data_IF_512694473915
#
_entry.id   IF_512694473915
#
_cell.length_a   1.000
_cell.length_b   1.000
_cell.length_c   1.000
_cell.angle_alpha   90.00
_cell.angle_beta   90.00
_cell.angle_gamma   90.00
#
_symmetry.space_group_name_H-M   'P 1'
#
loop_
_entity.id
_entity.type
_entity.pdbx_description
1 polymer ?
#
# COMPACT_ATOMS: atom_id res chain seq x y z
N UNK A 1 19.42 31.83 14.79
CA UNK A 1 17.87 32.12 15.38
C UNK A 1 17.99 32.72 16.87
N UNK A 2 17.78 33.63 17.06
CA UNK A 2 17.79 34.45 18.56
C UNK A 2 17.01 33.62 19.68
N UNK A 3 17.45 34.04 20.81
CA UNK A 3 16.90 33.29 22.38
C UNK A 3 14.77 33.76 21.87
N UNK A 4 14.40 34.47 21.12
CA UNK A 4 13.16 34.32 20.75
C UNK A 4 12.26 33.33 19.99
N UNK A 5 13.23 33.26 19.31
CA UNK A 5 12.84 32.48 17.75
C UNK A 5 13.04 30.82 17.92
N UNK A 6 12.24 29.87 17.18
CA UNK A 6 12.59 28.77 17.15
C UNK A 6 12.14 28.26 16.23
N UNK A 7 12.89 27.57 14.80
CA UNK A 7 12.96 27.29 13.48
C UNK A 7 13.21 25.77 13.53
N UNK A 8 12.40 24.59 13.42
CA UNK A 8 12.72 23.48 13.13
C UNK A 8 12.47 22.78 11.48
N UNK A 9 13.73 22.10 10.83
CA UNK A 9 12.96 21.28 9.94
C UNK A 9 13.57 19.92 10.19
N UNK A 10 12.24 19.14 9.58
CA UNK A 10 12.78 17.49 9.61
C UNK A 10 12.64 17.14 7.75
N UNK A 11 13.41 16.32 7.52
CA UNK A 11 13.18 15.32 6.06
C UNK A 11 13.48 14.08 6.52
N UNK A 12 12.90 13.61 6.28
CA UNK A 12 12.59 12.07 5.99
C UNK A 12 12.38 11.45 5.22
N UNK A 13 12.68 10.12 4.58
CA UNK A 13 12.49 9.49 3.79
C UNK A 13 12.47 7.76 3.90
N UNK A 14 12.12 7.04 3.18
CA UNK A 14 12.22 5.20 3.06
C UNK A 14 12.00 5.50 1.54
N UNK A 15 12.61 4.53 0.84
CA UNK A 15 12.70 3.15 -0.29
C UNK A 15 12.35 1.84 0.18
N UNK A 16 11.73 1.28 -0.14
CA UNK A 16 11.82 0.09 -0.31
C UNK A 16 11.16 -0.61 -1.95
N UNK A 17 11.90 -1.57 -2.01
CA UNK A 17 11.41 -2.53 -2.99
C UNK A 17 11.47 -3.93 -2.86
N UNK A 18 10.50 -4.47 -3.18
CA UNK A 18 10.25 -5.91 -3.22
C UNK A 18 9.89 -6.65 -4.91
N UNK A 19 10.40 -7.79 -4.94
CA UNK A 19 10.29 -8.87 -5.92
C UNK A 19 10.40 -9.68 -5.36
N UNK A 20 9.17 -10.51 -6.33
CA UNK A 20 9.04 -12.26 -5.82
C UNK A 20 8.30 -12.62 -7.38
N UNK A 21 8.70 -14.04 -7.32
CA UNK A 21 7.95 -14.98 -8.43
C UNK A 21 6.55 -14.75 -8.67
N UNK A 22 5.81 -14.80 -9.94
CA UNK A 22 4.75 -14.00 -9.36
C UNK A 22 3.86 -15.66 -9.75
N UNK A 23 3.03 -16.01 -8.59
CA UNK A 23 2.03 -16.98 -8.93
C UNK A 23 0.70 -16.54 -8.85
N UNK A 24 0.13 -16.59 -10.25
CA UNK A 24 -1.26 -16.49 -10.68
C UNK A 24 -2.01 -17.40 -10.71
N UNK A 25 -1.80 -19.03 -10.84
CA UNK A 25 -2.13 -19.82 -10.58
C UNK A 25 -2.90 -20.28 -9.62
N UNK A 26 -1.91 -20.05 -8.26
CA UNK A 26 -2.99 -20.47 -6.96
C UNK A 26 -2.97 -19.18 -6.18
N UNK A 27 -4.42 -19.10 -5.89
CA UNK A 27 -4.76 -17.77 -5.02
C UNK A 27 -3.97 -17.58 -3.04
N UNK A 28 -3.43 -18.25 -3.01
CA UNK A 28 -2.71 -18.69 -1.85
C UNK A 28 -1.54 -18.33 -1.19
N UNK A 29 -0.79 -17.35 -2.24
CA UNK A 29 0.47 -16.71 -2.06
C UNK A 29 1.61 -18.05 -2.05
N UNK A 30 2.42 -17.30 -1.13
CA UNK A 30 3.63 -17.74 -0.38
C UNK A 30 3.28 -19.68 0.06
N UNK A 31 2.36 -19.36 1.01
CA UNK A 31 1.72 -20.81 1.83
C UNK A 31 1.33 -21.95 0.83
N UNK A 32 0.23 -21.34 -0.51
CA UNK A 32 0.37 -21.84 -1.36
C UNK A 32 1.42 -22.74 -2.14
N UNK A 33 2.02 -21.97 -1.90
CA UNK A 33 3.42 -22.22 -2.88
C UNK A 33 4.40 -23.21 -2.44
N UNK A 34 4.37 -23.08 -0.87
CA UNK A 34 4.99 -23.77 -0.40
C UNK A 34 4.09 -25.40 0.27
N UNK A 35 2.80 -25.05 0.02
CA UNK A 35 1.75 -26.46 0.06
C UNK A 35 2.04 -27.17 -1.14
N UNK A 36 1.81 -26.80 -1.60
CA UNK A 36 2.22 -27.33 -3.70
C UNK A 36 3.75 -28.13 -3.80
N UNK A 37 4.81 -27.40 -3.20
CA UNK A 37 5.98 -27.94 -3.34
C UNK A 37 6.13 -29.03 -1.99
N UNK A 38 5.71 -29.19 -0.68
CA UNK A 38 5.25 -30.23 -0.40
C UNK A 38 4.14 -31.77 -0.53
N UNK A 39 4.12 -31.19 -1.08
CA UNK A 39 2.76 -31.81 -2.18
C UNK A 39 2.98 -33.08 -3.16
N UNK A 40 4.38 -32.52 -3.81
CA UNK A 40 4.89 -33.27 -5.05
C UNK A 40 5.14 -34.38 -4.75
N UNK A 41 4.77 -35.27 -5.44
CA UNK A 41 4.86 -36.70 -5.26
C UNK A 41 6.21 -37.04 -5.79
N UNK A 42 7.00 -37.77 -4.83
CA UNK A 42 8.21 -37.82 -5.12
C UNK A 42 8.79 -38.92 -6.27
N UNK A 43 7.82 -39.66 -6.61
CA UNK A 43 8.30 -40.59 -7.52
C UNK A 43 8.18 -40.57 -9.13
N UNK A 44 7.80 -38.71 -9.21
CA UNK A 44 7.55 -38.30 -10.00
C UNK A 44 8.44 -37.53 -10.12
N UNK A 45 9.39 -37.29 -11.54
CA UNK A 45 10.41 -36.32 -11.37
C UNK A 45 9.81 -34.90 -11.72
N UNK A 46 10.63 -33.68 -11.21
CA UNK A 46 10.29 -32.14 -11.45
C UNK A 46 10.53 -32.23 -12.28
N UNK A 47 11.56 -32.80 -13.59
CA UNK A 47 12.08 -32.15 -14.18
C UNK A 47 12.12 -33.68 -15.43
N UNK A 48 12.49 -33.71 -17.21
CA UNK A 48 12.29 -34.34 -17.77
C UNK A 48 13.02 -33.78 -18.81
N UNK A 49 14.40 -34.55 -18.92
CA UNK A 49 15.40 -32.96 -20.18
C UNK A 49 15.30 -31.59 -20.13
N UNK A 50 15.16 -30.99 -19.00
CA UNK A 50 14.66 -30.12 -18.49
C UNK A 50 13.31 -29.33 -18.60
N UNK A 51 13.06 -29.53 -19.02
CA UNK A 51 11.11 -29.73 -19.22
C UNK A 51 10.47 -29.91 -18.02
N UNK A 52 9.25 -29.15 -17.72
CA UNK A 52 8.76 -29.58 -16.28
C UNK A 52 7.65 -30.32 -16.54
N UNK A 53 8.09 -31.25 -15.31
CA UNK A 53 6.70 -32.32 -15.49
C UNK A 53 5.47 -31.92 -13.92
N UNK A 54 4.28 -31.83 -14.19
CA UNK A 54 3.27 -32.69 -13.43
C UNK A 54 2.95 -33.26 -13.19
N UNK A 55 2.02 -33.95 -12.13
CA UNK A 55 1.50 -35.00 -11.52
C UNK A 55 -0.26 -34.37 -11.40
N UNK A 56 -0.98 -34.76 -12.75
CA UNK A 56 -2.20 -35.14 -12.47
C UNK A 56 -2.96 -36.28 -11.83
N UNK A 57 -3.30 -35.93 -10.56
CA UNK A 57 -3.90 -36.79 -10.00
C UNK A 57 -5.16 -38.03 -10.84
N UNK A 58 -5.15 -39.31 -10.22
CA UNK A 58 -5.53 -40.42 -11.16
C UNK A 58 -7.46 -39.66 -11.87
N UNK A 59 -7.15 -40.63 -13.51
CA UNK A 59 -8.26 -40.06 -14.36
C UNK A 59 -9.51 -40.65 -13.60
N UNK A 60 -10.17 -39.95 -12.72
CA UNK A 60 -11.58 -40.23 -12.46
C UNK A 60 -12.42 -40.21 -14.10
N UNK A 61 -12.77 -41.66 -14.02
CA UNK A 61 -13.65 -41.67 -15.68
C UNK A 61 -14.36 -40.61 -16.13
N UNK A 62 -14.93 -40.79 -14.94
CA UNK A 62 -16.66 -40.42 -14.99
C UNK A 62 -16.48 -38.24 -14.73
N UNK A 63 -15.50 -37.85 -14.42
CA UNK A 63 -15.13 -36.62 -14.06
C UNK A 63 -14.52 -35.71 -15.02
N UNK A 64 -13.85 -36.36 -15.71
CA UNK A 64 -12.51 -35.42 -16.48
C UNK A 64 -11.50 -35.46 -15.15
N UNK A 65 -10.21 -34.83 -15.96
CA UNK A 65 -8.99 -34.52 -14.97
C UNK A 65 -9.34 -33.83 -13.58
N UNK A 66 -9.29 -34.29 -12.59
CA UNK A 66 -9.00 -33.31 -11.55
C UNK A 66 -7.60 -32.91 -11.01
N UNK A 67 -7.13 -31.55 -11.39
CA UNK A 67 -6.40 -31.46 -11.10
C UNK A 67 -5.99 -31.41 -9.74
N UNK A 68 -5.26 -32.07 -9.41
CA UNK A 68 -4.85 -32.22 -8.03
C UNK A 68 -3.72 -31.46 -8.30
N UNK A 69 -2.33 -31.22 -9.16
CA UNK A 69 -1.67 -30.22 -8.87
C UNK A 69 -1.17 -30.06 -10.68
N UNK A 70 -2.22 -29.11 -11.14
CA UNK A 70 -1.52 -28.38 -12.18
C UNK A 70 -0.36 -27.13 -12.02
N UNK A 71 0.24 -27.01 -10.61
CA UNK A 71 1.15 -26.09 -10.33
C UNK A 71 2.51 -27.03 -10.42
N UNK A 72 3.38 -26.37 -10.79
CA UNK A 72 4.86 -26.99 -10.89
C UNK A 72 5.63 -25.24 -10.25
N UNK A 73 6.32 -25.86 -9.19
CA UNK A 73 6.83 -24.44 -8.31
C UNK A 73 8.06 -23.85 -8.92
N UNK A 74 9.05 -24.91 -9.35
CA UNK A 74 10.12 -24.83 -10.16
C UNK A 74 9.91 -23.62 -11.34
N UNK A 75 8.99 -24.22 -12.13
CA UNK A 75 8.92 -23.69 -13.06
C UNK A 75 8.18 -22.29 -13.07
N UNK A 76 7.53 -22.37 -12.04
CA UNK A 76 6.94 -20.51 -11.53
C UNK A 76 8.50 -20.03 -11.02
N UNK A 77 9.18 -20.33 -10.16
CA UNK A 77 10.41 -19.51 -9.93
C UNK A 77 11.65 -19.20 -10.87
N UNK A 78 11.56 -20.14 -11.88
CA UNK A 78 12.40 -20.27 -12.54
C UNK A 78 12.03 -19.23 -14.14
N UNK A 79 10.37 -18.72 -14.42
CA UNK A 79 9.87 -17.78 -15.34
C UNK A 79 10.03 -16.89 -15.08
N UNK A 80 10.37 -15.63 -16.24
CA UNK A 80 10.27 -14.04 -16.16
C UNK A 80 9.02 -14.02 -15.44
N UNK A 81 7.87 -14.50 -14.90
CA UNK A 81 7.19 -13.44 -13.98
C UNK A 81 6.99 -13.37 -12.86
N UNK A 82 6.86 -12.24 -12.68
CA UNK A 82 7.48 -11.80 -11.27
C UNK A 82 6.40 -10.62 -11.09
N UNK A 83 6.12 -9.87 -9.87
CA UNK A 83 5.76 -9.23 -8.95
C UNK A 83 6.93 -7.57 -8.29
N UNK A 84 6.76 -6.85 -8.92
CA UNK A 84 7.66 -5.85 -8.54
C UNK A 84 7.14 -5.00 -7.82
N UNK A 85 7.34 -4.38 -6.54
CA UNK A 85 6.47 -3.35 -5.80
C UNK A 85 8.00 -2.35 -5.59
N UNK A 86 7.69 -1.10 -5.31
CA UNK A 86 8.60 -0.02 -5.05
C UNK A 86 7.78 0.86 -4.69
N UNK A 87 8.18 1.26 -3.27
CA UNK A 87 7.76 2.41 -2.37
C UNK A 87 8.22 3.55 -1.95
N UNK A 88 8.07 4.97 -2.46
CA UNK A 88 9.17 5.95 -2.31
C UNK A 88 8.27 6.90 -1.52
N UNK A 89 8.55 6.55 0.02
CA UNK A 89 7.86 7.81 1.13
C UNK A 89 9.05 9.00 1.24
N UNK A 90 8.32 10.30 1.43
CA UNK A 90 9.08 11.43 2.01
C UNK A 90 8.25 12.06 2.83
N UNK A 91 8.81 12.62 3.52
CA UNK A 91 7.98 13.61 4.82
C UNK A 91 8.70 14.69 4.90
N UNK A 92 8.17 16.33 4.63
CA UNK A 92 8.95 17.55 5.26
C UNK A 92 7.85 17.95 6.21
N UNK A 93 8.74 18.41 7.37
CA UNK A 93 8.20 18.86 8.48
C UNK A 93 9.08 20.02 8.99
N UNK A 94 8.34 21.19 8.73
CA UNK A 94 8.74 22.29 8.96
C UNK A 94 8.30 22.89 10.62
N UNK A 95 8.55 24.03 11.17
CA UNK A 95 7.85 24.71 12.10
C UNK A 95 8.76 25.75 11.94
N UNK A 96 7.93 26.83 13.01
CA UNK A 96 8.56 28.41 12.81
C UNK A 96 7.83 28.97 14.67
N UNK A 97 8.37 28.69 15.46
CA UNK A 97 7.77 29.77 16.97
C UNK A 97 8.53 30.95 17.41
N UNK A 98 7.90 31.93 17.20
CA UNK A 98 8.27 32.83 17.73
C UNK A 98 7.74 33.46 19.14
N UNK A 99 8.66 34.16 20.34
CA UNK A 99 7.72 34.57 21.71
C UNK A 99 8.27 35.72 21.75
N UNK A 100 7.09 36.43 22.02
CA UNK A 100 7.13 37.66 22.24
C UNK A 100 7.58 38.15 23.80
N UNK A 101 8.25 37.79 24.61
CA UNK A 101 8.56 37.37 25.88
C UNK A 101 9.63 38.80 26.32
N UNK A 102 10.50 39.25 25.15
CA UNK A 102 10.81 40.51 25.30
C UNK A 102 9.91 41.47 25.36
N UNK A 103 8.60 41.42 25.04
CA UNK A 103 7.70 42.69 25.10
C UNK A 103 6.98 42.46 26.43
N UNK A 104 6.82 43.57 27.58
CA UNK A 104 6.61 43.62 28.81
C UNK A 104 5.16 43.23 28.38
N UNK A 105 4.23 43.79 27.49
CA UNK A 105 3.40 43.99 27.39
C UNK A 105 2.69 42.60 26.89
N UNK A 106 3.43 41.72 25.77
CA UNK A 106 2.68 40.78 25.05
C UNK A 106 4.07 39.24 26.15
N UNK A 107 4.58 39.44 26.89
CA UNK A 107 4.79 38.29 27.60
C UNK A 107 4.02 37.34 27.69
N UNK A 108 4.27 36.25 27.39
CA UNK A 108 3.52 34.82 27.49
C UNK A 108 2.77 34.57 26.14
N UNK A 109 2.47 35.65 25.43
CA UNK A 109 2.51 35.45 23.23
C UNK A 109 3.40 34.71 23.03
N UNK A 110 2.94 33.48 22.08
CA UNK A 110 3.55 32.58 21.29
C UNK A 110 2.56 32.81 20.13
N UNK A 111 3.66 32.79 18.90
CA UNK A 111 2.62 32.73 17.72
C UNK A 111 3.89 31.19 16.71
N UNK A 112 2.97 30.11 16.60
CA UNK A 112 3.53 28.71 16.19
C UNK A 112 3.11 29.01 14.72
N UNK A 113 3.59 28.72 13.54
CA UNK A 113 3.44 28.33 12.16
C UNK A 113 4.22 26.84 12.12
N UNK A 114 3.10 25.66 11.30
CA UNK A 114 3.84 24.98 11.27
C UNK A 114 3.47 24.37 9.75
N UNK A 115 3.87 23.25 9.43
CA UNK A 115 3.73 23.14 7.55
C UNK A 115 4.35 21.54 7.89
N UNK A 116 3.77 20.52 7.51
CA UNK A 116 4.07 18.60 7.67
C UNK A 116 3.23 18.48 6.24
N UNK A 117 4.22 17.80 5.35
CA UNK A 117 3.64 17.20 4.24
C UNK A 117 4.53 16.32 3.82
N UNK A 118 3.55 15.10 3.63
CA UNK A 118 4.14 13.56 3.19
C UNK A 118 3.82 12.94 2.05
N UNK A 119 4.78 12.83 0.77
CA UNK A 119 4.43 12.51 -0.46
C UNK A 119 4.96 10.70 -0.51
N UNK A 120 3.93 10.02 -1.06
CA UNK A 120 4.42 8.59 -1.10
C UNK A 120 3.80 8.20 -2.76
N UNK A 121 5.17 7.65 -3.30
CA UNK A 121 4.80 7.13 -4.87
C UNK A 121 4.76 5.33 -4.82
N UNK A 122 4.07 5.28 -5.10
CA UNK A 122 4.18 3.75 -5.07
C UNK A 122 3.97 3.34 -6.70
N UNK A 123 5.16 2.22 -7.00
CA UNK A 123 5.11 1.57 -7.89
C UNK A 123 4.76 0.02 -8.46
N UNK A 124 4.11 -0.66 -9.11
CA UNK A 124 3.96 -1.79 -9.32
C UNK A 124 4.19 -2.71 -11.02
N UNK A 125 4.72 -3.54 -11.08
CA UNK A 125 4.71 -4.11 -12.43
C UNK A 125 4.28 -5.58 -11.97
N UNK A 126 3.50 -5.95 -12.78
CA UNK A 126 3.02 -7.46 -12.71
C UNK A 126 2.94 -8.21 -14.08
N UNK A 127 4.10 -8.88 -14.47
CA UNK A 127 4.34 -9.73 -15.41
C UNK A 127 3.42 -11.27 -14.94
N UNK A 128 3.09 -12.04 -15.96
CA UNK A 128 2.52 -13.09 -15.48
C UNK A 128 2.16 -13.63 -17.48
N UNK A 129 2.68 -14.58 -17.84
CA UNK A 129 2.93 -15.28 -18.97
C UNK A 129 2.30 -16.95 -19.08
N UNK A 130 1.87 -17.91 -20.13
CA UNK A 130 1.76 -19.18 -19.99
C UNK A 130 2.75 -19.55 -20.49
N UNK A 131 3.00 -20.47 -19.76
CA UNK A 131 4.03 -21.80 -19.59
C UNK A 131 3.62 -23.23 -20.48
N UNK A 132 4.16 -23.75 -20.80
CA UNK A 132 4.04 -25.80 -21.17
C UNK A 132 4.76 -25.94 -20.03
N UNK A 133 3.68 -27.07 -19.27
CA UNK A 133 4.24 -28.51 -18.52
C UNK A 133 3.70 -29.72 -19.20
N UNK A 134 4.05 -30.42 -18.49
CA UNK A 134 4.08 -32.04 -19.16
C UNK A 134 4.13 -32.85 -18.56
N UNK A 135 2.82 -33.64 -18.55
CA UNK A 135 2.29 -35.01 -17.54
C UNK A 135 2.79 -36.03 -18.28
N UNK A 136 2.91 -37.18 -17.58
CA UNK A 136 3.12 -38.48 -17.28
C UNK A 136 1.63 -39.16 -17.54
N UNK A 137 1.13 -39.57 -18.81
CA UNK A 137 0.17 -40.20 -18.97
C UNK A 137 0.00 -41.80 -18.77
N UNK A 138 -1.39 -42.30 -17.60
CA UNK A 138 -0.86 -43.43 -17.70
C UNK A 138 -0.81 -44.43 -18.68
N UNK A 139 0.01 -45.70 -18.30
CA UNK A 139 0.49 -46.73 -19.37
C UNK A 139 -0.48 -47.87 -18.87
N UNK A 140 -1.41 -48.06 -19.60
CA UNK A 140 -1.79 -49.37 -19.09
C UNK A 140 -3.34 -49.42 -18.02
N UNK A 141 -4.37 -50.62 -17.74
CA UNK A 141 -5.19 -50.46 -16.74
C UNK A 141 -4.92 -50.86 -15.52
N UNK A 142 -3.41 -50.70 -15.13
CA UNK A 142 -2.98 -50.77 -13.69
C UNK A 142 -2.30 -49.35 -12.96
N UNK A 143 -2.71 -48.27 -13.48
CA UNK A 143 -2.27 -47.51 -12.87
C UNK A 143 -1.20 -46.80 -13.19
N UNK A 144 0.13 -47.11 -13.08
CA UNK A 144 1.45 -47.42 -13.01
C UNK A 144 1.60 -46.02 -13.55
N UNK A 145 2.48 -45.12 -12.79
CA UNK A 145 2.78 -43.56 -12.79
C UNK A 145 4.19 -43.50 -12.96
N UNK A 146 4.81 -44.81 -13.06
CA UNK A 146 6.43 -44.68 -12.50
C UNK A 146 7.09 -44.38 -14.10
N UNK A 147 7.95 -43.08 -14.52
CA UNK A 147 8.90 -43.13 -15.22
C UNK A 147 9.88 -44.01 -15.17
N UNK A 148 10.20 -44.01 -16.53
CA UNK A 148 11.31 -45.58 -17.16
C UNK A 148 12.58 -44.33 -17.62
N UNK A 149 12.65 -43.44 -17.23
CA UNK A 149 13.93 -43.15 -17.97
C UNK A 149 13.87 -42.54 -18.87
N UNK A 150 13.20 -42.17 -20.20
CA UNK A 150 12.56 -41.57 -21.66
C UNK A 150 12.73 -40.31 -21.55
N UNK A 151 13.47 -39.75 -22.49
CA UNK A 151 13.26 -38.19 -22.77
C UNK A 151 11.50 -38.05 -23.09
N UNK A 152 11.40 -37.07 -22.86
CA UNK A 152 10.23 -36.45 -23.36
C UNK A 152 10.03 -35.79 -24.90
N UNK A 153 8.78 -36.71 -25.57
CA UNK A 153 8.44 -36.74 -26.95
C UNK A 153 7.13 -36.23 -26.67
N UNK A 154 7.07 -34.76 -27.06
CA UNK A 154 5.89 -34.65 -27.53
C UNK A 154 4.65 -35.22 -28.47
N UNK A 155 5.09 -35.91 -29.43
CA UNK A 155 4.95 -36.70 -29.80
C UNK A 155 4.50 -38.21 -29.63
N UNK A 156 5.01 -38.21 -28.22
CA UNK A 156 4.48 -39.94 -27.27
C UNK A 156 3.37 -39.76 -26.83
N UNK A 157 2.33 -40.56 -26.97
CA UNK A 157 0.78 -40.37 -26.51
C UNK A 157 0.98 -41.16 -24.66
N UNK A 158 2.40 -41.03 -24.18
CA UNK A 158 3.17 -41.56 -23.07
C UNK A 158 3.13 -39.98 -22.13
N UNK A 159 3.12 -38.84 -22.93
CA UNK A 159 3.27 -37.52 -22.55
C UNK A 159 1.87 -36.59 -22.93
N UNK A 160 1.49 -35.79 -21.73
CA UNK A 160 0.31 -34.82 -22.30
C UNK A 160 0.92 -33.57 -21.92
N UNK A 161 0.55 -32.36 -22.93
CA UNK A 161 0.66 -30.94 -22.75
C UNK A 161 0.10 -30.04 -22.02
N UNK A 162 0.39 -29.68 -20.96
CA UNK A 162 -0.56 -28.65 -20.47
C UNK A 162 -0.23 -26.96 -20.77
N UNK A 163 -0.81 -26.05 -20.44
CA UNK A 163 -0.19 -24.57 -20.72
C UNK A 163 -0.96 -24.19 -19.36
N UNK A 164 0.09 -23.86 -18.40
CA UNK A 164 -0.53 -23.38 -17.28
C UNK A 164 -0.49 -21.46 -17.67
N UNK A 165 -1.72 -21.17 -16.89
CA UNK A 165 -1.71 -19.83 -17.47
C UNK A 165 -1.45 -19.17 -15.73
N UNK A 166 -0.42 -17.79 -16.04
CA UNK A 166 0.31 -17.56 -14.88
C UNK A 166 -0.59 -15.90 -14.88
N UNK A 167 -1.49 -16.03 -15.64
CA UNK A 167 -2.07 -14.48 -15.44
C UNK A 167 -2.40 -13.44 -17.37
N UNK A 168 -1.32 -14.24 -17.87
CA UNK A 168 -1.33 -14.06 -19.42
C UNK A 168 -1.33 -12.24 -19.44
N UNK A 169 -0.59 -11.78 -18.61
CA UNK A 169 -0.58 -10.15 -18.64
C UNK A 169 0.61 -9.22 -18.44
N UNK A 170 0.39 -8.13 -18.39
CA UNK A 170 1.81 -7.54 -18.20
C UNK A 170 0.75 -5.96 -17.36
N UNK A 171 0.65 -5.69 -16.38
CA UNK A 171 0.31 -4.64 -15.60
C UNK A 171 0.88 -3.77 -15.00
N UNK A 172 0.97 -2.33 -14.95
CA UNK A 172 1.73 -1.69 -13.99
C UNK A 172 0.59 -0.52 -13.38
N UNK A 173 1.47 -0.37 -12.50
CA UNK A 173 0.25 0.26 -11.19
C UNK A 173 1.30 1.51 -10.94
N UNK A 174 0.77 2.74 -11.09
CA UNK A 174 0.80 3.73 -10.26
C UNK A 174 0.61 4.62 -9.47
N UNK A 175 1.01 4.71 -8.15
CA UNK A 175 0.07 5.75 -7.28
C UNK A 175 1.09 6.33 -6.40
N UNK A 176 -0.16 8.01 -6.82
CA UNK A 176 0.32 8.45 -5.60
C UNK A 176 -0.45 9.08 -4.49
N UNK A 177 0.35 9.42 -3.49
CA UNK A 177 -0.53 10.41 -2.36
C UNK A 177 0.35 10.83 -1.97
N UNK A 178 -0.42 12.13 -1.82
CA UNK A 178 0.16 13.50 -1.50
C UNK A 178 -0.92 14.09 -0.30
N UNK A 179 -0.63 14.49 1.02
CA UNK A 179 -1.07 14.80 1.99
C UNK A 179 -0.88 16.23 3.07
N UNK A 180 -0.53 17.02 2.99
CA UNK A 180 -0.24 17.81 3.90
C UNK A 180 -1.05 18.99 4.59
N UNK A 181 -0.51 19.87 5.92
CA UNK A 181 -1.25 20.20 6.75
C UNK A 181 -0.83 21.82 6.96
N UNK A 182 -0.84 22.57 7.43
CA UNK A 182 -0.40 23.59 7.66
C UNK A 182 -1.33 24.11 9.15
N UNK A 183 -0.50 24.41 10.33
CA UNK A 183 -1.12 25.01 11.33
C UNK A 183 -0.62 26.39 11.46
N UNK A 184 -1.66 27.52 11.77
CA UNK A 184 -1.20 28.48 12.93
C UNK A 184 -1.66 28.48 13.33
N UNK A 185 -1.07 28.74 15.37
CA UNK A 185 -1.32 28.79 16.49
C UNK A 185 -0.99 30.23 17.47
N UNK A 186 -1.59 30.59 17.38
CA UNK A 186 -1.68 31.82 18.85
C UNK A 186 -1.85 31.16 19.89
N UNK A 187 -1.22 31.32 21.07
CA UNK A 187 -0.97 30.75 22.61
C UNK A 187 -0.92 32.45 23.44
N UNK A 188 -1.30 32.24 24.23
CA UNK A 188 -0.95 33.32 25.22
C UNK A 188 -0.96 32.56 26.77
N UNK A 189 -0.54 32.15 27.79
CA UNK A 189 -0.06 32.16 28.82
C UNK A 189 0.54 33.24 29.92
N UNK A 190 -0.59 33.80 31.10
CA UNK A 190 0.28 34.36 31.86
C UNK A 190 -0.76 34.72 33.35
N UNK A 191 0.17 34.77 34.28
CA UNK A 191 -0.27 35.24 35.74
C UNK A 191 -0.48 36.44 36.39
N UNK A 192 -1.82 36.53 36.58
CA UNK A 192 -1.97 38.00 37.16
C UNK A 192 -2.17 37.87 39.01
N UNK A 193 -1.50 37.82 39.69
CA UNK A 193 -1.32 37.80 41.26
C UNK A 193 -2.03 36.20 41.31
N UNK A 194 -3.34 35.79 41.78
CA UNK A 194 -4.21 34.78 42.29
C UNK A 194 -4.61 34.14 40.56
N UNK A 195 -4.61 35.03 39.69
CA UNK A 195 -5.47 34.22 38.04
C UNK A 195 -4.72 34.20 37.34
N UNK A 196 -4.78 32.63 36.72
CA UNK A 196 -3.92 31.83 36.13
C UNK A 196 -4.85 32.09 34.48
N UNK A 197 -4.74 32.63 33.42
CA UNK A 197 -5.29 32.66 32.11
C UNK A 197 -4.41 32.45 31.09
N UNK A 198 -5.06 31.26 30.36
CA UNK A 198 -4.30 30.43 29.04
C UNK A 198 -5.25 30.90 28.17
N UNK A 199 -4.72 30.88 26.82
CA UNK A 199 -5.56 31.10 26.19
C UNK A 199 -5.16 30.67 24.64
N UNK A 200 -5.67 29.78 23.64
CA UNK A 200 -5.06 29.34 22.59
C UNK A 200 -6.21 29.53 20.95
N UNK A 201 -5.35 29.97 20.14
CA UNK A 201 -5.94 30.21 18.61
C UNK A 201 -5.29 29.41 18.04
N UNK A 202 -6.53 28.34 16.89
CA UNK A 202 -5.49 27.47 16.03
C UNK A 202 -6.42 27.57 14.46
N UNK A 203 -5.51 27.70 13.79
CA UNK A 203 -6.24 27.41 12.76
C UNK A 203 -5.33 26.22 11.81
N UNK A 204 -6.21 25.22 11.26
CA UNK A 204 -5.74 23.94 10.60
C UNK A 204 -6.27 23.94 9.57
N UNK A 205 -5.06 23.41 8.24
CA UNK A 205 -5.65 23.50 7.07
C UNK A 205 -4.97 22.22 6.59
N UNK A 206 -6.05 21.22 5.52
CA UNK A 206 -5.29 19.97 6.00
C UNK A 206 -5.50 19.49 4.28
N UNK A 207 -5.15 18.86 3.60
CA UNK A 207 -5.51 18.30 2.15
C UNK A 207 -4.74 16.58 1.97
N UNK A 208 -5.83 16.26 1.37
CA UNK A 208 -5.27 14.98 0.94
C UNK A 208 -5.52 14.45 -0.50
N UNK A 209 -4.74 14.15 -1.11
CA UNK A 209 -4.97 13.75 -2.61
C UNK A 209 -4.27 12.59 -2.72
N UNK A 210 -4.94 11.76 -3.68
CA UNK A 210 -4.47 10.57 -4.43
C UNK A 210 -4.80 10.13 -5.50
N UNK A 211 -3.93 9.32 -6.22
CA UNK A 211 -3.99 9.47 -7.91
C UNK A 211 -3.63 8.35 -8.36
N UNK A 212 -4.38 7.52 -8.80
CA UNK A 212 -3.74 5.97 -9.85
C UNK A 212 -3.86 5.96 -11.32
N UNK A 213 -2.86 5.41 -11.68
CA UNK A 213 -2.95 4.84 -12.70
C UNK A 213 -2.68 3.44 -12.96
N UNK A 214 -3.59 2.66 -13.59
CA UNK A 214 -2.85 1.22 -13.93
C UNK A 214 -3.23 0.77 -15.69
N UNK A 215 -2.40 0.80 -15.96
CA UNK A 215 -2.12 -0.04 -17.29
C UNK A 215 -1.80 -1.52 -17.61
N UNK A 216 -2.51 -2.21 -18.05
CA UNK A 216 -2.75 -4.01 -18.57
C UNK A 216 -2.62 -4.62 -19.77
N UNK A 217 -1.79 -4.84 -20.10
CA UNK A 217 -1.67 -5.12 -21.69
C UNK A 217 -1.86 -6.87 -21.63
N UNK A 218 -2.44 -7.51 -22.40
CA UNK A 218 -2.63 -9.11 -22.22
C UNK A 218 -1.49 -9.74 -23.19
N UNK A 219 -1.45 -11.14 -23.40
CA UNK A 219 0.05 -12.29 -24.12
C UNK A 219 0.80 -11.08 -24.01
N UNK A 220 1.85 -10.54 -22.62
CA UNK A 220 3.33 -10.57 -22.72
C UNK A 220 3.89 -11.31 -23.41
N UNK A 221 5.08 -11.23 -24.43
CA UNK A 221 6.13 -11.54 -24.64
C UNK A 221 7.10 -12.23 -23.47
N UNK A 222 7.54 -13.44 -23.08
CA UNK A 222 7.88 -14.13 -22.05
C UNK A 222 9.45 -13.76 -21.58
N UNK A 223 10.16 -13.61 -23.08
CA UNK A 223 11.84 -13.13 -23.49
C UNK A 223 11.54 -11.85 -23.21
N UNK A 224 10.93 -10.82 -22.14
CA UNK A 224 11.04 -9.55 -22.00
C UNK A 224 10.86 -9.09 -20.49
N UNK A 225 10.81 -10.10 -20.00
CA UNK A 225 10.97 -9.86 -18.36
C UNK A 225 10.09 -8.54 -17.62
N UNK A 226 9.03 -8.31 -19.00
CA UNK A 226 7.77 -7.36 -18.40
C UNK A 226 8.87 -5.87 -18.85
N UNK A 227 9.91 -5.85 -19.38
CA UNK A 227 10.45 -4.91 -19.42
C UNK A 227 9.76 -3.32 -20.35
N UNK A 228 9.09 -3.69 -21.34
CA UNK A 228 8.04 -2.71 -22.27
C UNK A 228 6.92 -3.52 -22.55
N UNK A 229 5.89 -2.27 -22.33
CA UNK A 229 4.42 -2.44 -23.08
C UNK A 229 4.35 -2.84 -24.39
N UNK A 230 5.26 -2.83 -25.47
CA UNK A 230 5.06 -2.93 -26.61
C UNK A 230 5.69 -4.43 -26.80
N UNK A 231 6.15 -5.19 -26.01
CA UNK A 231 6.41 -6.22 -25.80
C UNK A 231 5.04 -7.24 -25.89
N UNK A 232 4.12 -7.06 -25.78
CA UNK A 232 3.00 -7.83 -25.60
C UNK A 232 1.69 -7.62 -26.94
N UNK A 233 1.96 -9.45 -27.32
CA UNK A 233 0.90 -9.05 -28.71
C UNK A 233 -0.84 -8.96 -28.72
N UNK A 234 -0.96 -8.90 -27.09
CA UNK A 234 -3.05 -8.61 -27.25
C UNK A 234 -3.34 -7.31 -27.51
N UNK A 235 -4.14 -7.54 -28.47
CA UNK A 235 -4.92 -6.87 -28.93
C UNK A 235 -5.70 -5.86 -27.39
N UNK A 236 -6.11 -5.90 -26.33
CA UNK A 236 -6.70 -6.05 -24.95
C UNK A 236 -5.62 -5.27 -24.34
N UNK A 237 -5.58 -3.79 -24.58
CA UNK A 237 -4.95 -3.08 -23.80
C UNK A 237 -6.13 -2.45 -22.85
N UNK A 238 -6.28 -2.23 -21.87
CA UNK A 238 -6.81 -1.27 -20.91
C UNK A 238 -5.80 -0.16 -20.02
N UNK A 239 -6.43 0.60 -19.42
CA UNK A 239 -6.33 1.71 -18.56
C UNK A 239 -7.17 2.20 -17.67
N UNK A 240 -6.56 2.04 -16.46
CA UNK A 240 -7.62 2.90 -15.59
C UNK A 240 -6.92 3.41 -15.09
N UNK A 241 -7.58 4.54 -14.45
CA UNK A 241 -6.95 6.12 -13.96
C UNK A 241 -8.42 6.76 -13.11
N UNK A 242 -7.24 7.12 -11.71
CA UNK A 242 -8.46 7.97 -11.07
C UNK A 242 -7.78 9.20 -9.83
N UNK A 243 -8.55 9.99 -9.34
CA UNK A 243 -7.93 10.88 -8.44
C UNK A 243 -8.84 10.91 -7.69
N UNK A 244 -8.64 10.93 -6.08
CA UNK A 244 -9.63 11.73 -5.19
C UNK A 244 -9.08 12.52 -4.29
N UNK A 245 -9.62 13.88 -4.16
CA UNK A 245 -9.50 15.12 -3.02
C UNK A 245 -10.03 15.09 -1.99
N UNK A 246 -9.42 15.23 -0.64
CA UNK A 246 -9.99 15.85 0.36
C UNK A 246 -9.51 16.86 1.02
N UNK A 247 -10.50 17.67 1.83
CA UNK A 247 -9.55 19.18 2.17
C UNK A 247 -10.59 18.80 3.65
N UNK A 248 -9.53 19.61 5.07
CA UNK A 248 -10.46 20.18 6.01
C UNK A 248 -9.77 21.31 6.25
N UNK A 249 -9.86 22.38 7.34
CA UNK A 249 -10.10 23.32 7.65
C UNK A 249 -11.02 23.56 8.90
N UNK A 250 -9.89 23.70 9.69
CA UNK A 250 -10.42 24.02 11.11
C UNK A 250 -10.09 25.36 12.16
N UNK A 251 -11.03 25.73 12.60
CA UNK A 251 -11.10 26.73 14.20
C UNK A 251 -10.83 26.59 15.06
N UNK A 252 -9.85 26.30 16.02
CA UNK A 252 -10.26 25.76 16.95
C UNK A 252 -9.93 27.04 18.45
N UNK A 253 -10.48 27.83 19.08
CA UNK A 253 -10.02 28.17 20.11
C UNK A 253 -10.55 27.71 21.24
N UNK A 254 -9.33 27.50 22.84
CA UNK A 254 -9.61 26.77 24.03
C UNK A 254 -9.08 28.28 24.90
N UNK A 255 -9.27 28.67 26.11
CA UNK A 255 -9.61 29.60 26.87
C UNK A 255 -9.38 28.63 28.55
N UNK A 256 -8.47 28.73 29.44
CA UNK A 256 -8.59 28.05 31.02
C UNK A 256 -7.79 28.97 31.68
N UNK A 257 -9.08 29.31 32.62
CA UNK A 257 -8.44 30.28 33.67
C UNK A 257 -8.58 29.57 34.73
N UNK A 258 -7.72 29.24 35.89
CA UNK A 258 -7.83 29.63 37.18
C UNK A 258 -7.69 30.54 38.36
N UNK A 259 -8.43 30.55 39.18
CA UNK A 259 -8.51 31.52 40.78
C UNK A 259 -8.01 30.51 41.72
N UNK A 260 -6.62 31.46 42.27
CA UNK A 260 -6.01 30.65 43.57
C UNK A 260 -5.67 28.93 43.75
N UNK A 261 -5.78 29.02 42.07
CA UNK A 261 -5.07 27.23 41.87
C UNK A 261 -6.41 26.57 42.38
N UNK A 262 -7.56 26.96 42.71
CA UNK A 262 -8.76 26.67 43.70
C UNK A 262 -10.02 26.14 42.20
N UNK A 263 -10.21 26.99 41.95
CA UNK A 263 -11.91 27.89 40.96
C UNK A 263 -11.10 27.04 39.61
N UNK A 264 -11.24 26.93 38.99
CA UNK A 264 -10.74 25.86 37.26
C UNK A 264 -12.11 25.98 36.25
N UNK A 265 -11.73 26.30 35.38
CA UNK A 265 -12.36 26.70 34.40
C UNK A 265 -11.80 26.56 32.60
N UNK A 266 -13.05 25.82 31.72
CA UNK A 266 -12.35 25.62 30.92
C UNK A 266 -13.45 25.79 29.77
N UNK A 267 -12.90 26.35 28.46
CA UNK A 267 -13.56 26.37 27.37
C UNK A 267 -13.08 25.88 26.00
N UNK A 268 -13.91 25.16 25.29
CA UNK A 268 -12.99 24.62 24.24
C UNK A 268 -14.16 25.17 22.78
N UNK A 269 -13.98 25.80 21.76
CA UNK A 269 -14.57 25.73 20.74
C UNK A 269 -13.88 25.17 19.35
N UNK A 270 -14.02 24.57 18.91
CA UNK A 270 -14.00 24.07 17.59
C UNK A 270 -14.73 24.25 16.10
N UNK A 271 -14.58 24.79 15.31
CA UNK A 271 -15.23 24.86 13.87
C UNK A 271 -14.78 24.41 12.81
N UNK A 272 -15.27 23.28 12.41
CA UNK A 272 -14.45 22.06 11.15
C UNK A 272 -15.37 22.42 10.27
N UNK A 273 -14.13 22.51 8.82
CA UNK A 273 -15.04 22.09 7.55
C UNK A 273 -14.43 21.13 6.82
N UNK A 274 -15.53 20.12 6.07
CA UNK A 274 -14.60 19.14 5.65
C UNK A 274 -15.58 19.14 4.02
N UNK A 275 -14.70 18.74 2.92
CA UNK A 275 -15.51 18.62 1.72
C UNK A 275 -15.96 17.09 1.43
N UNK A 276 -15.64 16.73 2.11
CA UNK A 276 -16.70 15.08 2.65
C UNK A 276 -18.23 15.38 2.78
N UNK A 277 -18.36 16.61 3.06
CA UNK A 277 -19.96 17.09 2.97
C UNK A 277 -20.23 17.45 1.94
N UNK A 278 -21.31 17.64 1.85
CA UNK A 278 -22.24 18.59 0.69
C UNK A 278 -21.89 20.03 0.88
N UNK A 279 -21.62 21.27 -0.06
CA UNK A 279 -21.73 22.40 0.50
C UNK A 279 -21.83 23.27 1.10
N UNK A 280 -23.82 22.91 1.45
CA UNK A 280 -24.82 23.68 2.07
C UNK A 280 -24.16 22.87 3.68
N UNK A 281 -23.17 22.04 4.20
CA UNK A 281 -23.03 21.43 5.36
C UNK A 281 -21.87 21.00 5.80
N UNK A 282 -20.96 22.50 4.68
CA UNK A 282 -19.38 21.76 5.10
C UNK A 282 -18.73 22.06 6.59
N UNK A 283 -19.57 23.02 7.49
CA UNK A 283 -19.32 23.00 8.63
C UNK A 283 -20.26 22.92 9.88
N UNK A 284 -19.53 22.44 10.96
CA UNK A 284 -19.38 21.93 11.91
C UNK A 284 -19.17 22.27 12.68
N UNK A 285 -19.76 22.94 14.50
CA UNK A 285 -19.36 23.34 15.31
C UNK A 285 -19.55 22.94 16.63
N UNK A 286 -18.53 22.96 17.29
CA UNK A 286 -18.51 21.62 18.54
C UNK A 286 -18.08 22.58 19.57
N UNK A 287 -19.56 23.15 20.32
CA UNK A 287 -18.87 24.20 22.17
C UNK A 287 -18.10 22.99 22.85
N UNK A 288 -17.36 23.06 23.77
CA UNK A 288 -17.19 22.03 25.43
C UNK A 288 -16.87 23.30 26.42
N UNK A 289 -17.24 22.88 27.18
CA UNK A 289 -16.76 23.63 28.69
C UNK A 289 -16.81 22.56 30.00
N UNK A 290 -16.04 22.97 30.52
CA UNK A 290 -15.58 22.36 31.95
C UNK A 290 -15.37 23.27 33.17
N UNK A 291 -15.73 22.91 34.49
CA UNK A 291 -15.57 23.87 35.19
C UNK A 291 -15.15 22.70 36.88
N UNK A 292 -14.20 23.40 37.60
CA UNK A 292 -13.44 22.31 38.53
C UNK A 292 -13.41 23.40 39.90
N UNK A 293 -13.49 22.89 41.00
CA UNK A 293 -13.21 22.86 42.24
C UNK A 293 -12.06 21.96 42.88
N UNK A 294 -10.78 22.76 43.57
CA UNK A 294 -10.01 21.83 44.51
C UNK A 294 -10.32 22.23 46.04
N UNK A 295 -11.01 20.97 46.55
CA UNK A 295 -11.11 21.39 47.92
C UNK A 295 -10.20 20.73 48.80
#
# INVERSE_FOLDING_TARGET
IGKWAKATLQVSGDMSEQNSARNGITSGGTDADFNSLMTHIPFVPAYINGLPVVYTGMENASSGLTAVQLFHYGAVQNSPDNTEKQSNNMSINGSFEYDFGWNKWLKGLKVKASYSRNIMNNKGNDIGTKMSVYRLLNRGGSGNHLYTGSDIDVADSNFGTFTLDNGNLLSRTMNKTDNYQMNLTVSYVRQFGLHNVSGLFSIEKAESEYEYLTGTVADPYSFTDGQSTSAATGADQTTTFGRTESGMLSYIGRLNYSYADKYLFEFLLRSDASTKFARSNYWGVFPSWSAGWVL
#
